data_IF_765635755597
#
_entry.id   IF_765635755597
#
_cell.length_a   1.000
_cell.length_b   1.000
_cell.length_c   1.000
_cell.angle_alpha   90.00
_cell.angle_beta   90.00
_cell.angle_gamma   90.00
#
_symmetry.space_group_name_H-M   'P 1'
#
loop_
_entity.id
_entity.type
_entity.pdbx_description
1 polymer ?
#
# COMPACT_ATOMS: atom_id res chain seq x y z
N UNK A 1 29.29 31.39 -22.51
CA UNK A 1 27.92 31.19 -23.00
C UNK A 1 27.90 30.07 -22.99
N UNK A 2 26.55 29.11 -22.59
CA UNK A 2 26.28 27.52 -22.41
C UNK A 2 25.53 27.92 -24.03
N UNK A 3 25.94 26.83 -24.85
CA UNK A 3 25.40 26.47 -26.26
C UNK A 3 23.57 26.41 -26.05
N UNK A 4 22.84 26.77 -26.85
CA UNK A 4 21.55 26.90 -26.91
C UNK A 4 21.33 25.51 -27.68
N UNK A 5 20.56 24.54 -26.75
CA UNK A 5 20.01 23.54 -27.15
C UNK A 5 18.85 23.58 -28.30
N UNK A 6 18.47 23.16 -29.15
CA UNK A 6 17.64 23.08 -30.63
C UNK A 6 16.86 21.68 -30.60
N UNK A 7 15.92 21.47 -31.24
CA UNK A 7 14.90 20.30 -31.43
C UNK A 7 16.08 19.59 -32.26
N UNK A 8 16.08 17.90 -31.99
CA UNK A 8 16.87 17.42 -32.97
C UNK A 8 18.25 17.01 -32.17
N UNK A 9 18.62 17.95 -31.46
CA UNK A 9 20.17 17.86 -30.57
C UNK A 9 20.21 16.84 -29.84
N UNK A 10 20.80 15.59 -29.48
CA UNK A 10 21.08 14.89 -28.48
C UNK A 10 21.82 15.35 -27.41
N UNK A 11 21.08 15.39 -26.32
CA UNK A 11 21.61 15.36 -25.45
C UNK A 11 21.70 14.13 -24.21
N UNK A 12 22.81 14.51 -23.13
CA UNK A 12 22.93 13.12 -22.27
C UNK A 12 22.38 13.68 -20.82
N UNK A 13 21.39 12.96 -20.63
CA UNK A 13 20.90 13.52 -18.74
C UNK A 13 21.67 13.22 -17.77
N UNK A 14 22.42 14.61 -16.96
CA UNK A 14 23.03 14.72 -15.82
C UNK A 14 22.03 13.77 -14.75
N UNK A 15 20.98 13.52 -14.43
CA UNK A 15 20.51 12.89 -13.51
C UNK A 15 19.58 11.52 -13.52
N UNK A 16 18.99 10.39 -13.02
CA UNK A 16 18.17 9.83 -13.08
C UNK A 16 16.55 10.91 -12.82
N UNK A 17 15.38 10.44 -14.01
CA UNK A 17 14.50 10.98 -13.60
C UNK A 17 13.24 9.97 -13.41
N UNK A 18 12.57 10.18 -12.32
CA UNK A 18 11.47 9.18 -11.44
C UNK A 18 9.82 9.88 -12.01
N UNK A 19 9.15 9.22 -12.18
CA UNK A 19 8.24 9.70 -12.45
C UNK A 19 7.11 8.59 -12.24
N UNK A 20 6.10 8.72 -10.74
CA UNK A 20 5.43 8.17 -9.97
C UNK A 20 6.04 6.64 -9.97
N UNK A 21 7.37 6.50 -9.12
CA UNK A 21 8.05 5.64 -8.43
C UNK A 21 8.87 5.13 -9.42
N UNK A 22 8.33 4.97 -11.18
CA UNK A 22 9.40 4.37 -12.16
C UNK A 22 10.42 5.13 -12.33
N UNK A 23 11.81 4.65 -12.88
CA UNK A 23 12.46 5.40 -13.82
C UNK A 23 11.85 5.54 -14.81
N UNK A 24 11.68 6.55 -15.12
CA UNK A 24 11.60 7.36 -16.64
C UNK A 24 13.11 7.40 -17.53
N UNK A 25 14.31 7.81 -17.08
CA UNK A 25 15.51 8.25 -17.91
C UNK A 25 16.47 7.68 -16.53
N UNK A 26 17.17 6.77 -16.94
CA UNK A 26 18.27 7.00 -16.74
C UNK A 26 19.60 7.55 -16.50
N UNK A 27 20.27 7.94 -15.25
CA UNK A 27 21.52 8.59 -15.58
C UNK A 27 22.51 8.48 -17.06
N UNK A 28 23.08 9.45 -17.23
CA UNK A 28 23.57 9.14 -18.41
C UNK A 28 23.09 8.82 -19.49
N UNK A 29 21.81 8.76 -19.76
CA UNK A 29 21.01 8.50 -20.84
C UNK A 29 21.31 9.62 -21.64
N UNK A 30 21.46 9.23 -23.05
CA UNK A 30 21.11 9.98 -24.15
C UNK A 30 19.90 10.14 -24.86
N UNK A 31 19.70 11.29 -24.32
CA UNK A 31 17.75 11.63 -25.07
C UNK A 31 17.87 12.33 -25.97
N UNK A 32 16.93 12.45 -27.17
CA UNK A 32 16.78 13.50 -28.07
C UNK A 32 15.81 14.36 -27.88
N UNK A 33 16.17 15.80 -28.11
CA UNK A 33 15.08 16.92 -27.86
C UNK A 33 14.02 17.16 -29.07
N UNK A 34 12.51 16.35 -28.90
CA UNK A 34 11.97 16.33 -29.88
C UNK A 34 11.34 18.36 -30.40
N UNK A 35 11.36 18.59 -29.28
CA UNK A 35 10.40 19.80 -29.05
C UNK A 35 10.42 20.93 -28.32
N UNK A 36 10.57 21.99 -28.54
CA UNK A 36 10.78 23.26 -26.99
C UNK A 36 9.61 23.99 -27.30
N UNK A 37 9.06 23.66 -25.65
CA UNK A 37 7.95 23.85 -25.54
C UNK A 37 7.79 24.54 -23.88
N UNK A 38 7.73 25.95 -23.36
CA UNK A 38 7.60 26.51 -22.56
C UNK A 38 6.21 25.94 -21.43
N UNK A 39 6.39 25.44 -20.32
CA UNK A 39 5.47 25.54 -19.72
C UNK A 39 5.00 26.52 -18.81
N UNK A 40 3.56 27.00 -18.71
CA UNK A 40 3.25 27.99 -18.51
C UNK A 40 3.27 27.98 -17.11
N UNK A 41 3.48 26.90 -16.13
CA UNK A 41 3.42 26.85 -14.75
C UNK A 41 4.88 27.08 -14.44
N UNK A 42 5.73 25.93 -14.95
CA UNK A 42 6.77 26.10 -14.76
C UNK A 42 7.81 26.18 -16.19
N UNK A 43 8.15 27.66 -16.31
CA UNK A 43 9.00 28.19 -17.57
C UNK A 43 10.24 26.99 -17.71
N UNK A 44 10.87 27.01 -16.28
CA UNK A 44 12.10 25.84 -16.71
C UNK A 44 12.14 24.66 -16.89
N UNK A 45 10.93 23.85 -17.02
CA UNK A 45 10.52 22.61 -18.03
C UNK A 45 10.42 22.95 -19.51
N UNK A 46 11.10 23.27 -20.28
CA UNK A 46 10.68 23.58 -21.78
C UNK A 46 11.00 22.38 -22.79
N UNK A 47 11.82 21.48 -23.15
CA UNK A 47 12.59 20.35 -23.77
C UNK A 47 12.14 19.80 -23.50
N UNK A 48 10.81 19.18 -24.37
CA UNK A 48 10.13 17.59 -24.71
C UNK A 48 11.13 16.72 -25.14
N UNK A 49 10.92 15.69 -24.19
CA UNK A 49 11.94 14.48 -24.69
C UNK A 49 10.87 13.38 -24.57
N UNK A 50 11.09 11.93 -25.64
CA UNK A 50 10.53 10.77 -25.53
C UNK A 50 11.46 9.62 -24.63
N UNK A 51 10.56 9.15 -24.02
CA UNK A 51 10.96 8.25 -22.83
C UNK A 51 10.70 6.58 -23.39
N UNK A 52 12.31 6.00 -24.14
CA UNK A 52 11.67 4.69 -24.34
C UNK A 52 11.67 3.94 -23.56
N UNK A 53 11.88 4.03 -22.38
CA UNK A 53 11.34 3.29 -21.19
C UNK A 53 10.28 3.16 -20.87
N UNK A 54 9.11 4.08 -20.94
CA UNK A 54 8.03 4.29 -20.48
C UNK A 54 7.17 4.67 -21.89
N UNK A 55 7.84 4.72 -23.17
CA UNK A 55 6.74 5.35 -23.96
C UNK A 55 6.22 6.74 -23.96
N UNK A 56 6.50 7.16 -23.14
CA UNK A 56 5.66 8.93 -23.29
C UNK A 56 6.91 9.37 -23.22
N UNK A 57 6.19 10.77 -23.95
CA UNK A 57 7.03 12.13 -23.60
C UNK A 57 6.81 12.62 -22.14
N UNK A 58 8.08 13.81 -22.11
CA UNK A 58 8.23 14.12 -20.67
C UNK A 58 8.90 15.84 -21.12
N UNK A 59 8.48 16.34 -20.26
CA UNK A 59 8.94 18.04 -20.53
C UNK A 59 10.43 17.90 -19.74
N UNK A 60 11.62 18.06 -20.01
CA UNK A 60 12.60 18.37 -18.80
C UNK A 60 13.40 19.73 -18.44
N UNK A 61 14.06 19.92 -17.47
CA UNK A 61 14.63 21.65 -17.35
C UNK A 61 16.20 21.69 -17.85
N UNK A 62 16.43 22.57 -18.45
CA UNK A 62 18.24 22.70 -19.01
C UNK A 62 18.87 22.36 -17.45
N UNK A 63 18.67 22.38 -15.96
CA UNK A 63 19.71 21.77 -15.63
C UNK A 63 19.92 19.94 -15.36
N UNK A 64 18.59 19.57 -15.89
CA UNK A 64 18.67 17.98 -16.35
C UNK A 64 19.57 17.64 -17.93
N UNK A 65 19.77 18.33 -18.48
CA UNK A 65 20.43 17.99 -19.68
C UNK A 65 21.68 18.42 -19.23
N UNK A 66 23.24 18.30 -20.14
CA UNK A 66 24.34 18.16 -20.71
C UNK A 66 23.79 18.48 -22.20
N UNK A 67 24.77 19.22 -23.04
CA UNK A 67 24.85 19.03 -24.40
C UNK A 67 25.65 17.94 -24.53
N UNK A 68 25.40 17.36 -25.36
CA UNK A 68 26.67 16.62 -25.61
C UNK A 68 27.41 17.18 -26.53
N UNK A 69 28.68 17.43 -26.12
CA UNK A 69 29.70 17.93 -27.11
C UNK A 69 29.50 17.17 -28.36
N UNK A 70 29.01 17.47 -29.65
CA UNK A 70 29.26 17.06 -30.54
C UNK A 70 30.69 16.31 -30.48
N UNK A 71 30.50 15.45 -30.13
CA UNK A 71 32.13 14.45 -30.69
C UNK A 71 31.77 14.31 -32.09
N UNK A 72 33.31 15.41 -32.72
CA UNK A 72 33.26 15.82 -33.97
C UNK A 72 33.03 14.65 -34.87
N UNK A 73 32.49 13.65 -35.38
CA UNK A 73 32.11 12.83 -36.21
C UNK A 73 33.65 13.33 -37.19
N UNK A 74 34.94 12.38 -36.75
CA UNK A 74 36.21 12.71 -37.69
C UNK A 74 35.17 12.82 -39.01
N UNK A 75 35.24 14.26 -39.83
CA UNK A 75 34.88 14.35 -40.75
C UNK A 75 35.46 13.00 -42.05
N UNK A 76 34.54 12.06 -42.22
CA UNK A 76 35.10 11.44 -43.11
C UNK A 76 34.97 12.01 -44.51
N UNK A 77 35.84 12.57 -44.73
CA UNK A 77 36.22 12.87 -46.06
C UNK A 77 36.23 11.25 -46.36
N UNK A 78 35.17 11.46 -47.13
CA UNK A 78 34.53 10.49 -48.33
C UNK A 78 35.79 10.90 -49.24
N UNK A 79 37.16 10.03 -49.02
CA UNK A 79 38.21 10.00 -50.03
C UNK A 79 37.38 8.89 -50.46
N UNK A 80 36.62 9.19 -51.76
CA UNK A 80 35.79 8.75 -53.03
C UNK A 80 36.97 7.59 -53.55
N UNK A 81 37.63 6.97 -52.87
CA UNK A 81 37.96 6.05 -54.13
C UNK A 81 37.56 5.90 -54.77
N UNK A 82 37.80 6.56 -56.16
CA UNK A 82 37.34 6.30 -57.73
C UNK A 82 37.28 4.68 -57.70
N UNK A 83 36.25 4.11 -57.42
CA UNK A 83 35.93 2.53 -57.36
C UNK A 83 35.76 2.14 -58.42
N UNK A 84 36.98 1.39 -59.23
CA UNK A 84 37.31 0.55 -60.29
C UNK A 84 36.30 -0.76 -60.66
N UNK A 85 34.98 -0.25 -61.19
CA UNK A 85 33.92 -1.05 -61.52
C UNK A 85 34.30 -2.37 -61.78
N UNK A 86 34.05 -3.38 -60.74
CA UNK A 86 34.54 -5.50 -61.46
C UNK A 86 33.91 -5.39 -62.38
N UNK A 87 34.72 -6.32 -63.07
CA UNK A 87 34.12 -6.52 -64.65
C UNK A 87 32.59 -7.61 -64.29
N UNK A 88 31.85 -7.22 -64.73
CA UNK A 88 30.20 -8.18 -65.12
C UNK A 88 30.88 -9.46 -65.75
N UNK A 89 30.95 -10.18 -64.67
CA UNK A 89 30.80 -11.73 -65.49
C UNK A 89 29.36 -12.32 -66.03
N UNK A 90 29.14 -12.76 -66.98
CA UNK A 90 27.59 -13.54 -67.47
C UNK A 90 27.63 -15.08 -66.71
N UNK A 91 26.71 -15.17 -65.85
CA UNK A 91 25.88 -16.39 -65.98
C UNK A 91 25.94 -17.01 -64.35
N UNK A 92 25.01 -17.24 -63.88
CA UNK A 92 24.77 -17.94 -62.16
C UNK A 92 23.34 -17.59 -61.52
N UNK A 93 22.25 -17.50 -62.05
CA UNK A 93 21.36 -18.64 -62.33
C UNK A 93 20.65 -18.42 -60.24
N UNK A 94 19.72 -18.18 -60.56
CA UNK A 94 17.95 -17.64 -60.00
C UNK A 94 18.47 -19.13 -58.80
N UNK A 95 18.65 -18.75 -57.37
CA UNK A 95 17.36 -19.38 -56.16
C UNK A 95 17.86 -19.20 -54.74
N UNK A 96 17.12 -17.61 -54.52
CA UNK A 96 17.43 -17.39 -53.20
C UNK A 96 16.36 -16.54 -52.84
N UNK A 97 15.50 -17.19 -53.10
CA UNK A 97 14.04 -16.22 -52.44
C UNK A 97 12.89 -17.76 -52.07
N UNK A 98 13.10 -17.71 -50.79
CA UNK A 98 12.09 -18.65 -49.87
C UNK A 98 12.32 -18.56 -48.31
N UNK A 99 12.99 -18.30 -48.29
CA UNK A 99 13.16 -18.25 -46.17
C UNK A 99 12.92 -17.27 -45.99
N UNK A 100 12.43 -16.21 -46.51
CA UNK A 100 12.23 -15.09 -45.23
C UNK A 100 11.02 -15.21 -44.60
N UNK A 101 10.27 -15.76 -45.12
CA UNK A 101 8.87 -15.68 -44.50
C UNK A 101 8.47 -16.57 -42.98
N UNK A 102 9.28 -17.50 -42.82
CA UNK A 102 9.21 -18.13 -41.74
C UNK A 102 9.75 -17.33 -40.50
N UNK A 103 11.03 -16.65 -40.37
CA UNK A 103 11.32 -15.56 -39.69
C UNK A 103 10.06 -14.76 -39.05
N UNK A 104 9.10 -13.94 -40.09
CA UNK A 104 7.88 -13.09 -39.77
C UNK A 104 6.82 -13.78 -39.10
N UNK A 105 6.60 -15.33 -38.98
CA UNK A 105 6.16 -15.87 -39.00
C UNK A 105 5.75 -16.52 -36.81
N UNK A 106 7.15 -16.52 -36.53
CA UNK A 106 7.73 -16.82 -35.26
C UNK A 106 7.75 -15.29 -34.54
N UNK A 107 8.05 -14.52 -35.00
CA UNK A 107 7.90 -13.05 -34.64
C UNK A 107 6.42 -12.53 -34.19
N UNK A 108 5.30 -13.25 -35.02
CA UNK A 108 3.88 -13.13 -34.80
C UNK A 108 3.98 -13.68 -33.89
N UNK A 109 4.00 -14.55 -33.38
CA UNK A 109 3.74 -15.56 -32.24
C UNK A 109 4.49 -15.31 -31.03
N UNK A 110 5.48 -14.24 -31.08
CA UNK A 110 6.06 -14.02 -29.90
C UNK A 110 4.91 -13.01 -29.13
N UNK A 111 4.93 -12.08 -30.31
CA UNK A 111 4.11 -10.82 -29.71
C UNK A 111 2.76 -10.92 -29.47
N UNK A 112 1.72 -11.82 -29.92
CA UNK A 112 0.78 -12.56 -30.11
C UNK A 112 0.83 -12.80 -27.87
N UNK A 113 2.06 -13.77 -27.30
CA UNK A 113 1.88 -14.29 -26.08
C UNK A 113 2.53 -13.18 -25.14
N UNK A 114 3.29 -11.81 -25.88
CA UNK A 114 3.59 -10.84 -24.80
C UNK A 114 2.02 -10.00 -24.50
N UNK A 115 1.50 -10.03 -25.73
CA UNK A 115 0.71 -9.23 -25.52
C UNK A 115 -1.08 -9.65 -24.51
N UNK A 116 -0.99 -10.88 -24.71
CA UNK A 116 -1.92 -11.74 -23.88
C UNK A 116 -1.41 -11.66 -22.84
N UNK A 117 -0.28 -12.29 -22.05
CA UNK A 117 0.07 -11.70 -21.00
C UNK A 117 0.08 -10.54 -20.00
N UNK A 118 0.01 -9.33 -20.53
CA UNK A 118 -0.05 -8.34 -20.03
C UNK A 118 -2.02 -8.47 -20.17
N UNK A 119 -2.69 -8.62 -20.97
CA UNK A 119 -3.87 -8.82 -20.57
C UNK A 119 -4.67 -9.22 -19.73
N UNK A 120 -3.61 -10.56 -19.18
CA UNK A 120 -4.43 -11.27 -17.80
C UNK A 120 -3.69 -10.42 -16.98
N UNK A 121 -2.30 -10.01 -17.11
CA UNK A 121 -2.22 -9.39 -15.53
C UNK A 121 -3.00 -8.26 -15.21
N UNK A 122 -3.05 -6.99 -16.03
CA UNK A 122 -4.39 -6.37 -16.18
C UNK A 122 -5.84 -6.75 -15.72
N UNK A 123 -6.57 -8.17 -15.73
CA UNK A 123 -7.63 -8.66 -16.15
C UNK A 123 -7.35 -8.92 -13.96
N UNK A 124 -6.03 -9.94 -13.60
CA UNK A 124 -6.15 -10.05 -12.28
C UNK A 124 -5.92 -9.04 -11.33
N UNK A 125 -5.42 -7.87 -11.95
CA UNK A 125 -5.29 -6.92 -11.34
C UNK A 125 -7.37 -5.86 -10.56
N UNK A 126 -7.36 -5.75 -11.93
CA UNK A 126 -9.14 -5.54 -11.72
C UNK A 126 -10.25 -6.59 -11.08
N UNK A 127 -9.57 -7.87 -11.05
CA UNK A 127 -10.06 -8.60 -10.03
C UNK A 127 -10.19 -8.43 -8.42
N UNK A 128 -8.91 -8.66 -8.61
CA UNK A 128 -8.25 -8.03 -7.02
C UNK A 128 -8.74 -6.87 -6.35
N UNK A 129 -8.64 -5.64 -7.60
CA UNK A 129 -8.95 -3.95 -7.23
C UNK A 129 -10.74 -4.55 -6.68
N UNK A 130 -11.58 -5.16 -7.22
CA UNK A 130 -12.96 -5.48 -7.21
C UNK A 130 -13.03 -6.26 -5.88
N UNK A 131 -12.40 -7.23 -5.24
CA UNK A 131 -12.93 -7.85 -4.40
C UNK A 131 -11.96 -6.92 -3.09
N UNK A 132 -11.21 -6.05 -3.19
CA UNK A 132 -10.59 -5.15 -2.15
C UNK A 132 -11.76 -4.21 -1.61
N UNK A 133 -12.74 -3.82 -3.47
CA UNK A 133 -13.46 -2.58 -3.47
C UNK A 133 -14.54 -3.09 -2.28
N UNK A 134 -14.79 -4.10 -3.11
CA UNK A 134 -16.54 -4.91 -1.91
C UNK A 134 -15.82 -5.08 -0.80
N UNK A 135 -14.30 -5.47 -0.15
CA UNK A 135 -14.58 -5.66 1.01
C UNK A 135 -14.32 -4.21 2.10
N UNK A 136 -14.14 -3.50 1.03
CA UNK A 136 -13.86 -2.07 2.17
C UNK A 136 -15.36 -1.68 1.91
N UNK A 137 -16.46 -1.67 1.18
CA UNK A 137 -17.83 -1.03 0.82
C UNK A 137 -18.57 -2.15 2.09
N UNK A 138 -18.03 -3.66 2.00
CA UNK A 138 -19.07 -4.27 2.97
C UNK A 138 -18.50 -3.84 4.52
N UNK A 139 -17.14 -3.14 4.80
CA UNK A 139 -16.24 -3.45 6.41
C UNK A 139 -17.12 -1.50 6.45
N UNK A 140 -17.55 -0.71 5.57
CA UNK A 140 -18.36 0.44 5.93
C UNK A 140 -19.56 0.23 6.10
N UNK A 141 -20.13 -0.86 6.09
CA UNK A 141 -21.64 -1.13 5.97
C UNK A 141 -21.61 -2.37 7.20
N UNK A 142 -20.42 -2.52 7.86
CA UNK A 142 -20.49 -3.11 9.25
C UNK A 142 -20.68 -2.56 10.26
N UNK A 143 -21.08 -3.02 11.58
CA UNK A 143 -21.84 -2.70 13.17
C UNK A 143 -21.05 -1.51 13.44
N UNK A 144 -20.17 -1.01 12.94
CA UNK A 144 -19.39 0.28 13.32
C UNK A 144 -20.70 1.51 13.74
N UNK A 145 -21.73 1.53 13.15
CA UNK A 145 -23.14 1.69 13.92
C UNK A 145 -23.55 1.71 15.37
N UNK A 146 -23.15 0.09 15.50
CA UNK A 146 -23.60 -0.28 16.83
C UNK A 146 -22.78 0.10 17.82
N UNK A 147 -21.80 0.26 17.12
CA UNK A 147 -20.63 0.73 18.46
C UNK A 147 -20.72 2.16 19.09
N UNK A 148 -20.47 3.03 17.74
CA UNK A 148 -20.50 4.25 18.07
C UNK A 148 -21.73 4.95 18.61
N UNK A 149 -22.84 4.21 18.80
CA UNK A 149 -24.01 4.03 19.07
C UNK A 149 -24.13 3.69 20.79
N UNK A 150 -23.30 2.60 20.82
CA UNK A 150 -22.87 2.37 22.53
C UNK A 150 -21.99 3.30 23.06
N UNK A 151 -21.10 3.59 22.64
CA UNK A 151 -20.28 4.27 23.49
C UNK A 151 -20.79 5.92 23.54
N UNK A 152 -21.72 6.28 22.69
CA UNK A 152 -22.14 7.46 22.61
C UNK A 152 -23.17 7.43 23.35
N UNK A 153 -24.02 6.60 24.13
CA UNK A 153 -24.66 6.46 24.96
C UNK A 153 -24.16 6.07 26.35
N UNK A 154 -23.07 5.07 26.26
CA UNK A 154 -22.03 5.35 27.63
C UNK A 154 -21.88 6.77 28.09
N UNK A 155 -21.30 7.53 26.82
CA UNK A 155 -20.95 9.00 27.83
C UNK A 155 -22.08 9.96 27.94
N UNK A 156 -23.37 9.42 27.92
CA UNK A 156 -24.58 9.96 28.37
C UNK A 156 -24.83 9.08 29.85
N UNK A 157 -24.13 8.65 30.33
CA UNK A 157 -24.81 7.67 31.17
C UNK A 157 -26.31 7.00 30.95
N UNK A 158 -26.70 6.34 29.70
CA UNK A 158 -27.86 6.20 29.26
C UNK A 158 -28.06 4.02 29.03
N UNK A 159 -28.06 3.76 30.48
CA UNK A 159 -28.63 2.68 30.32
C UNK A 159 -29.12 1.99 29.58
N UNK A 160 -30.44 2.06 29.38
CA UNK A 160 -31.10 1.33 28.82
C UNK A 160 -31.03 1.57 27.45
N UNK A 161 -30.34 2.20 26.69
CA UNK A 161 -29.78 2.80 25.05
C UNK A 161 -28.49 2.03 24.93
N UNK A 162 -27.23 2.04 26.02
CA UNK A 162 -26.39 0.66 26.07
C UNK A 162 -27.33 -0.72 25.62
N UNK A 163 -27.90 -1.14 26.80
CA UNK A 163 -28.27 -2.38 26.54
C UNK A 163 -28.92 -3.01 25.50
N UNK A 164 -30.01 -2.42 24.53
CA UNK A 164 -30.63 -2.08 23.35
C UNK A 164 -29.47 -2.30 22.32
N UNK A 165 -28.12 -1.42 22.89
CA UNK A 165 -27.47 -1.95 21.64
C UNK A 165 -25.81 -2.56 21.95
N UNK A 166 -26.41 -3.60 22.65
CA UNK A 166 -24.96 -4.16 23.47
C UNK A 166 -25.27 -5.87 21.85
N UNK A 167 -24.30 -5.75 21.48
CA UNK A 167 -23.91 -6.99 21.18
C UNK A 167 -22.27 -7.47 21.29
N UNK A 168 -22.22 -8.34 22.37
CA UNK A 168 -21.08 -9.03 22.69
C UNK A 168 -20.24 -9.65 21.71
N UNK A 169 -20.80 -9.99 20.90
CA UNK A 169 -19.88 -10.53 19.11
C UNK A 169 -19.03 -9.35 18.84
N UNK A 170 -20.04 -8.19 18.29
CA UNK A 170 -19.28 -7.00 17.64
C UNK A 170 -17.96 -6.28 18.71
N UNK A 171 -18.40 -6.22 20.22
CA UNK A 171 -17.75 -6.09 20.68
C UNK A 171 -16.21 -6.30 21.55
N UNK A 172 -16.57 -7.77 21.08
CA UNK A 172 -15.40 -8.78 20.95
C UNK A 172 -14.10 -9.12 20.29
N UNK A 173 -15.06 -8.25 18.50
CA UNK A 173 -14.15 -8.20 17.22
C UNK A 173 -13.12 -7.21 17.41
N UNK A 174 -13.85 -5.80 17.76
CA UNK A 174 -13.18 -4.67 18.05
C UNK A 174 -11.95 -4.78 18.60
N UNK A 175 -10.54 -4.22 18.17
CA UNK A 175 -9.09 -4.22 18.83
C UNK A 175 -9.21 -3.28 19.89
N UNK A 176 -10.09 -2.33 19.48
CA UNK A 176 -9.93 -1.29 20.96
C UNK A 176 -10.84 -1.48 22.02
N UNK A 177 -11.69 -2.07 21.85
CA UNK A 177 -12.74 -2.47 22.81
C UNK A 177 -11.78 -3.54 23.87
N UNK A 178 -10.94 -4.25 22.92
CA UNK A 178 -10.18 -5.47 23.82
C UNK A 178 -9.01 -4.94 24.52
N UNK A 179 -8.45 -3.88 24.13
CA UNK A 179 -7.84 -3.06 24.72
C UNK A 179 -8.12 -2.50 25.97
N UNK A 180 -9.57 -1.98 25.84
CA UNK A 180 -10.42 -1.43 27.01
C UNK A 180 -10.79 -2.84 27.97
N UNK A 181 -11.06 -3.76 27.36
CA UNK A 181 -10.76 -4.85 28.56
C UNK A 181 -9.81 -5.82 29.00
N UNK A 182 -8.64 -5.20 28.37
CA UNK A 182 -6.96 -6.09 28.77
C UNK A 182 -6.14 -4.97 28.73
N UNK A 183 -6.90 -4.30 29.66
CA UNK A 183 -5.96 -3.45 30.96
C UNK A 183 -4.93 -3.72 32.04
N UNK A 184 -4.43 -4.78 31.52
CA UNK A 184 -2.97 -5.17 32.41
C UNK A 184 -3.37 -5.85 34.34
N UNK A 185 -3.44 -7.03 33.85
CA UNK A 185 -2.78 -7.53 35.26
C UNK A 185 -1.54 -8.43 35.12
N UNK A 186 -0.68 -7.83 35.63
CA UNK A 186 0.64 -8.48 35.65
C UNK A 186 0.97 -8.55 37.51
N UNK A 187 1.10 -9.62 37.82
CA UNK A 187 1.41 -10.47 39.38
C UNK A 187 2.24 -11.25 39.24
N UNK A 188 3.53 -10.78 39.58
CA UNK A 188 4.85 -11.64 39.95
C UNK A 188 5.11 -11.58 41.71
N UNK A 189 4.78 -12.97 41.77
CA UNK A 189 4.85 -13.47 42.85
C UNK A 189 4.95 -14.66 43.11
N UNK A 190 6.01 -15.66 43.76
CA UNK A 190 5.90 -16.44 44.46
C UNK A 190 5.23 -17.06 45.47
N UNK A 191 4.58 -18.17 45.61
CA UNK A 191 4.06 -18.81 46.72
C UNK A 191 3.55 -17.51 47.99
N UNK A 192 2.44 -17.15 48.62
CA UNK A 192 2.46 -17.08 49.69
C UNK A 192 1.59 -15.45 49.47
N UNK A 193 0.13 -15.31 49.79
CA UNK A 193 -0.73 -13.89 50.19
C UNK A 193 -0.80 -13.08 48.64
N UNK A 194 -1.85 -13.34 47.99
CA UNK A 194 -2.61 -12.36 47.62
C UNK A 194 -3.02 -10.92 47.83
N UNK A 195 -2.26 -9.98 47.62
CA UNK A 195 -2.78 -8.35 47.99
C UNK A 195 -3.26 -7.78 46.29
N UNK A 196 -4.74 -7.52 46.91
CA UNK A 196 -5.55 -6.76 45.49
C UNK A 196 -4.98 -5.55 44.92
N UNK A 197 -5.03 -5.00 44.29
CA UNK A 197 -4.39 -4.01 43.29
C UNK A 197 -6.16 -3.28 43.12
N UNK A 198 -5.87 -1.94 43.26
CA UNK A 198 -7.48 -1.21 42.78
C UNK A 198 -7.99 -1.24 41.87
N UNK A 199 -9.22 -1.80 41.05
CA UNK A 199 -9.93 -1.48 40.12
C UNK A 199 -10.66 -0.48 40.13
N UNK A 200 -10.14 0.73 39.02
CA UNK A 200 -11.13 1.89 38.86
C UNK A 200 -12.28 1.60 38.09
N UNK A 201 -13.53 0.84 38.25
CA UNK A 201 -14.25 1.06 38.20
C UNK A 201 -14.87 2.43 38.59
N UNK A 202 -15.73 3.02 37.64
CA UNK A 202 -15.90 4.69 38.30
C UNK A 202 -17.52 4.44 39.11
N UNK A 203 -17.48 3.79 39.92
CA UNK A 203 -18.34 3.68 40.92
C UNK A 203 -18.07 4.54 42.12
N UNK A 204 -18.37 5.40 42.21
CA UNK A 204 -18.47 7.17 43.24
C UNK A 204 -18.71 6.10 44.25
N UNK A 205 -17.93 6.02 45.95
CA UNK A 205 -18.47 5.65 47.16
C UNK A 205 -17.39 4.55 47.72
N UNK A 206 -17.77 4.29 48.94
CA UNK A 206 -17.23 3.28 49.61
C UNK A 206 -17.75 1.89 48.55
N UNK A 207 -16.32 1.27 48.22
CA UNK A 207 -17.17 -0.56 47.90
C UNK A 207 -16.12 -1.05 49.13
N UNK A 208 -16.83 -2.49 49.00
CA UNK A 208 -16.60 -3.21 49.77
C UNK A 208 -16.69 -4.98 48.66
N UNK A 209 -15.30 -5.68 49.07
CA UNK A 209 -15.32 -6.59 48.06
C UNK A 209 -15.59 -8.21 49.19
N UNK A 210 -16.05 -8.79 48.49
CA UNK A 210 -16.07 -10.21 49.27
C UNK A 210 -15.61 -11.46 48.04
N UNK A 211 -14.67 -11.98 47.74
CA UNK A 211 -13.92 -13.43 47.28
C UNK A 211 -14.08 -14.41 48.09
N UNK A 212 -15.31 -15.34 47.31
CA UNK A 212 -14.90 -16.64 47.60
C UNK A 212 -14.68 -17.79 46.46
N UNK A 213 -13.87 -18.74 46.92
CA UNK A 213 -12.95 -19.62 45.97
C UNK A 213 -14.03 -21.12 45.77
N UNK A 214 -14.35 -20.97 44.68
CA UNK A 214 -15.07 -22.04 44.09
C UNK A 214 -14.69 -22.97 43.50
N UNK A 215 -14.81 -24.51 43.15
CA UNK A 215 -13.76 -25.39 42.98
C UNK A 215 -13.44 -25.19 41.43
N UNK A 216 -14.38 -24.86 40.86
CA UNK A 216 -14.77 -23.63 39.14
C UNK A 216 -14.66 -22.82 39.02
N UNK A 217 -13.80 -22.06 40.15
CA UNK A 217 -13.28 -20.50 39.80
C UNK A 217 -13.58 -19.76 41.12
N UNK A 218 -13.02 -18.72 41.01
CA UNK A 218 -13.73 -17.35 41.96
C UNK A 218 -14.74 -16.78 41.64
N UNK A 219 -15.79 -16.37 42.82
CA UNK A 219 -16.56 -15.20 42.84
C UNK A 219 -16.27 -14.31 43.38
N UNK A 220 -16.10 -13.06 43.12
CA UNK A 220 -15.95 -11.85 43.59
C UNK A 220 -17.50 -11.56 43.77
N UNK A 221 -18.21 -10.64 44.48
CA UNK A 221 -18.90 -10.29 44.75
C UNK A 221 -18.49 -8.68 45.48
N UNK A 222 -18.93 -7.58 44.34
CA UNK A 222 -18.43 -6.17 44.83
C UNK A 222 -20.02 -5.42 45.09
N UNK A 223 -19.49 -4.90 46.46
CA UNK A 223 -21.27 -4.03 46.67
C UNK A 223 -21.06 -3.00 47.07
N UNK A 224 -21.46 -1.33 47.05
CA UNK A 224 -21.57 -0.21 47.23
C UNK A 224 -22.03 -0.15 48.50
N UNK A 225 -21.77 0.70 49.55
CA UNK A 225 -23.22 1.08 50.55
C UNK A 225 -23.78 2.14 49.94
N UNK A 226 -23.24 2.76 48.98
CA UNK A 226 -24.37 4.43 48.97
C UNK A 226 -25.45 3.79 47.60
N UNK A 227 -25.15 2.60 47.10
CA UNK A 227 -26.14 2.44 45.95
C UNK A 227 -26.88 0.75 46.13
N UNK A 228 -28.01 1.11 46.36
CA UNK A 228 -29.16 -0.70 46.65
C UNK A 228 -28.77 -1.27 44.99
N UNK A 229 -27.85 -2.22 45.46
CA UNK A 229 -27.13 -2.72 44.32
C UNK A 229 -26.42 -3.72 44.70
N UNK A 230 -26.04 -4.95 43.99
CA UNK A 230 -24.50 -5.62 44.34
C UNK A 230 -24.42 -6.30 42.66
N UNK A 231 -22.87 -6.19 42.64
CA UNK A 231 -22.73 -6.76 41.32
C UNK A 231 -21.75 -7.54 41.62
N UNK A 232 -22.06 -8.81 41.47
CA UNK A 232 -21.37 -9.95 41.21
C UNK A 232 -20.95 -10.27 40.54
N UNK A 233 -19.48 -11.36 40.03
CA UNK A 233 -18.77 -11.32 38.39
C UNK A 233 -17.89 -12.73 39.21
N UNK A 234 -18.69 -13.93 38.07
CA UNK A 234 -17.69 -15.21 38.16
C UNK A 234 -16.75 -15.10 37.60
N UNK A 235 -15.48 -15.07 38.34
CA UNK A 235 -14.15 -15.60 37.33
C UNK A 235 -13.88 -16.80 37.40
N UNK A 236 -13.19 -16.95 35.57
CA UNK A 236 -12.40 -18.57 35.48
C UNK A 236 -11.00 -18.39 35.36
N UNK A 237 -10.01 -18.69 35.90
CA UNK A 237 -8.67 -18.49 35.54
C UNK A 237 -8.58 -19.71 34.19
N UNK A 238 -7.65 -18.87 33.18
CA UNK A 238 -7.60 -19.82 31.88
C UNK A 238 -5.84 -19.49 31.65
N UNK A 239 -4.88 -20.56 31.71
CA UNK A 239 -3.86 -19.98 31.04
C UNK A 239 -2.76 -18.88 32.27
N UNK A 240 -3.26 -19.06 33.45
CA UNK A 240 -2.93 -18.23 34.50
C UNK A 240 -3.44 -16.64 34.30
N UNK A 241 -4.48 -16.67 33.38
CA UNK A 241 -4.98 -15.19 33.43
C UNK A 241 -6.52 -15.51 33.88
N UNK A 242 -7.45 -14.58 34.54
CA UNK A 242 -8.43 -14.21 35.18
C UNK A 242 -9.64 -13.61 33.78
N UNK A 243 -10.31 -14.61 33.68
CA UNK A 243 -11.72 -13.50 32.79
C UNK A 243 -13.32 -13.55 33.58
N UNK A 244 -14.12 -12.40 33.23
CA UNK A 244 -15.10 -12.71 33.43
C UNK A 244 -15.63 -13.61 32.43
N UNK A 245 -16.32 -14.31 33.62
CA UNK A 245 -17.35 -15.37 32.97
C UNK A 245 -18.86 -15.11 32.54
N UNK A 246 -18.94 -15.00 33.96
CA UNK A 246 -20.55 -13.71 33.98
C UNK A 246 -20.59 -12.65 35.13
N UNK A 247 -21.64 -12.06 34.49
CA UNK A 247 -21.94 -10.92 35.67
C UNK A 247 -23.13 -10.58 35.91
N UNK A 248 -23.32 -10.31 37.09
CA UNK A 248 -24.91 -10.32 37.63
C UNK A 248 -24.92 -8.99 38.15
N UNK A 249 -26.21 -8.26 38.18
CA UNK A 249 -26.30 -7.28 38.78
C UNK A 249 -27.31 -7.45 39.60
N UNK A 250 -27.71 -7.70 40.68
CA UNK A 250 -28.35 -7.62 41.92
C UNK A 250 -29.08 -6.17 42.25
N UNK A 251 -30.77 -6.42 42.18
CA UNK A 251 -31.37 -4.83 42.92
C UNK A 251 -30.43 -4.77 44.08
#
# INVERSE_FOLDING_TARGET
>A
MEPEIQPGDVCELRGEVTVADSIAFARGELVTVEEIKLNPQRPEYRYVVYSTMTGKRFQLSDRELKMREKAFAPEYHSAAEPWSSPPIGPGGSADHGLTHTRELEDSIKDMAHRKWVIYLVIAVVLVVGAVVAVRLITAKSGPEGTLHGFFAAAQRNDVPAMMERWDPDALAADPGTREFITTKFTSSASKGTITPGSWNVALSGKMHYKTTAKDDGAVVVITNDEVDGSVSARMVEKDGTWYIAEMTIGP
#
